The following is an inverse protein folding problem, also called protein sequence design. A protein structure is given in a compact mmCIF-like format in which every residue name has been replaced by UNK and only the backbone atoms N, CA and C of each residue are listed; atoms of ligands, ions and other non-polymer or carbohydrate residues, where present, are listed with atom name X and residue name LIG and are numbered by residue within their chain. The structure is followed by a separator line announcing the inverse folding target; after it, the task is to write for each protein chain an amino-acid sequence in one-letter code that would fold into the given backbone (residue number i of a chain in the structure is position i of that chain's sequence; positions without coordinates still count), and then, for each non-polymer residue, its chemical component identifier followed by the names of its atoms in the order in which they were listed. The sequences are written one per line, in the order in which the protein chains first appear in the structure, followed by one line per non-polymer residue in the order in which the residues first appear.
data_IF_486508028273
#
_entry.id   IF_486508028273
#
_cell.length_a   1.000
_cell.length_b   1.000
_cell.length_c   1.000
_cell.angle_alpha   90.00
_cell.angle_beta   90.00
_cell.angle_gamma   90.00
#
_symmetry.space_group_name_H-M   'P 1'
#
loop_
_entity.id
_entity.type
_entity.pdbx_description
1 polymer ?
#
# COMPACT_ATOMS: atom_id res chain seq x y z
N UNK A 1 2.65 -59.41 19.96
CA UNK A 1 2.63 -59.46 17.94
C UNK A 1 1.49 -58.18 17.68
N UNK A 2 2.30 -57.25 17.34
CA UNK A 2 2.65 -55.55 16.85
C UNK A 2 0.84 -55.44 15.72
N UNK A 3 -0.35 -54.67 15.64
CA UNK A 3 0.20 -53.01 15.06
C UNK A 3 -1.16 -52.41 15.36
N UNK A 4 -0.57 -51.16 15.81
CA UNK A 4 -1.77 -49.76 15.51
C UNK A 4 -3.42 -49.76 15.23
N UNK A 5 -4.16 -49.01 15.64
CA UNK A 5 -3.89 -47.34 15.25
C UNK A 5 -4.66 -46.45 15.63
N UNK A 6 -4.12 -45.36 15.91
CA UNK A 6 -5.03 -44.03 16.53
C UNK A 6 -5.37 -43.47 15.34
N UNK A 7 -7.07 -43.41 15.82
CA UNK A 7 -7.54 -42.34 14.75
C UNK A 7 -7.18 -40.75 15.27
N UNK A 8 -6.55 -40.27 14.79
CA UNK A 8 -5.96 -38.49 14.84
C UNK A 8 -7.53 -37.98 14.38
N UNK A 9 -8.07 -37.22 15.00
CA UNK A 9 -8.92 -35.86 14.77
C UNK A 9 -8.35 -35.14 14.02
N UNK A 10 -8.46 -34.85 12.84
CA UNK A 10 -8.04 -33.23 12.36
C UNK A 10 -9.63 -33.07 11.48
N UNK A 11 -10.20 -32.09 11.76
CA UNK A 11 -10.78 -31.07 11.61
C UNK A 11 -10.35 -30.40 10.14
N UNK A 12 -11.10 -30.98 8.94
CA UNK A 12 -10.95 -30.08 7.55
C UNK A 12 -11.19 -28.67 7.47
N UNK A 13 -11.13 -28.38 7.80
CA UNK A 13 -11.56 -26.25 7.91
C UNK A 13 -10.12 -25.69 7.76
N UNK A 14 -9.96 -25.37 6.22
CA UNK A 14 -9.28 -24.17 6.16
C UNK A 14 -8.97 -23.81 4.68
N UNK A 15 -9.72 -22.93 4.05
CA UNK A 15 -9.60 -21.61 3.59
C UNK A 15 -7.87 -21.67 2.74
N UNK A 16 -8.38 -22.07 1.49
CA UNK A 16 -7.62 -21.81 0.70
C UNK A 16 -7.33 -20.38 -0.14
N UNK A 17 -7.39 -19.41 0.61
CA UNK A 17 -6.87 -18.01 0.13
C UNK A 17 -5.71 -18.07 -0.19
N UNK A 18 -5.61 -18.08 -1.84
CA UNK A 18 -4.36 -18.28 -2.81
C UNK A 18 -4.08 -16.49 -2.35
N UNK A 19 -2.64 -16.57 -1.82
CA UNK A 19 -2.45 -15.32 -1.31
C UNK A 19 -1.24 -15.44 -3.06
N UNK A 20 -1.64 -14.42 -4.13
CA UNK A 20 -1.05 -14.25 -5.60
C UNK A 20 0.20 -13.65 -4.87
N UNK A 21 1.52 -14.32 -4.88
CA UNK A 21 2.82 -13.86 -4.82
C UNK A 21 3.24 -13.21 -6.18
N UNK A 22 3.05 -11.95 -5.90
CA UNK A 22 3.27 -10.93 -7.21
C UNK A 22 4.67 -11.26 -7.09
N UNK A 23 5.63 -11.32 -8.61
CA UNK A 23 6.60 -11.54 -9.09
C UNK A 23 7.78 -10.54 -7.93
N UNK A 24 8.33 -10.65 -7.29
CA UNK A 24 9.31 -9.90 -6.43
C UNK A 24 10.14 -8.84 -6.93
N UNK A 25 9.80 -8.53 -8.54
CA UNK A 25 10.03 -7.29 -9.41
C UNK A 25 10.09 -6.35 -9.94
N UNK A 26 8.32 -6.30 -8.94
CA UNK A 26 7.47 -5.36 -9.75
C UNK A 26 6.62 -4.89 -8.87
N UNK A 27 6.79 -3.32 -7.92
CA UNK A 27 5.36 -2.51 -7.06
C UNK A 27 3.82 -2.83 -7.72
N UNK A 28 3.29 -3.18 -7.00
CA UNK A 28 1.86 -3.00 -7.73
C UNK A 28 1.34 -1.58 -7.68
N UNK A 29 0.81 -1.19 -9.09
CA UNK A 29 -0.23 0.12 -9.00
C UNK A 29 -1.65 0.26 -7.78
N UNK A 30 -1.29 0.82 -7.05
CA UNK A 30 -2.25 1.49 -5.99
C UNK A 30 -3.45 1.59 -7.12
N UNK A 31 -4.35 1.46 -6.38
CA UNK A 31 -6.15 1.68 -7.33
C UNK A 31 -6.18 3.59 -7.57
N UNK A 32 -6.99 3.54 -7.90
CA UNK A 32 -7.63 5.36 -8.47
C UNK A 32 -8.05 5.90 -6.96
N UNK A 33 -7.59 7.13 -7.00
CA UNK A 33 -7.85 7.71 -5.29
C UNK A 33 -9.34 7.99 -5.37
N UNK A 34 -10.07 7.68 -6.65
CA UNK A 34 -12.11 7.73 -5.94
C UNK A 34 -12.26 6.11 -6.04
N UNK A 35 -11.34 5.06 -5.72
CA UNK A 35 -11.74 3.73 -5.41
C UNK A 35 -11.90 3.40 -3.87
N UNK A 36 -13.04 2.94 -3.50
CA UNK A 36 -13.23 2.23 -2.14
C UNK A 36 -11.98 1.86 -1.64
N UNK A 37 -11.44 0.89 -2.13
CA UNK A 37 -9.98 0.37 -2.20
C UNK A 37 -8.55 0.90 -1.73
N UNK A 38 -8.63 2.28 -2.66
CA UNK A 38 -7.85 3.30 -2.54
C UNK A 38 -6.66 2.69 -1.46
N UNK A 39 -7.41 3.16 -0.02
CA UNK A 39 -5.97 3.19 1.13
C UNK A 39 -5.03 2.09 1.38
N UNK A 40 -6.14 1.06 1.25
CA UNK A 40 -5.07 -0.41 1.23
C UNK A 40 -3.97 -0.37 0.26
N UNK A 41 -4.32 -0.22 -1.07
CA UNK A 41 -3.75 -0.78 -2.64
C UNK A 41 -2.53 0.39 -2.61
N UNK A 42 -3.02 1.60 -1.82
CA UNK A 42 -1.77 2.81 -1.72
C UNK A 42 -0.90 2.62 -0.42
N UNK A 43 -0.96 2.08 0.24
CA UNK A 43 -0.36 1.50 1.42
C UNK A 43 0.46 0.62 0.85
N UNK A 44 -0.01 -0.67 0.68
CA UNK A 44 0.85 -1.70 -0.26
C UNK A 44 1.97 -1.18 -1.32
N UNK A 45 1.61 -0.59 -2.22
CA UNK A 45 2.53 0.14 -3.12
C UNK A 45 3.60 0.80 -2.73
N UNK A 46 3.25 2.15 -1.90
CA UNK A 46 3.82 2.97 -0.98
C UNK A 46 4.91 2.28 -0.18
N UNK A 47 4.79 0.88 0.59
CA UNK A 47 5.61 0.03 1.36
C UNK A 47 6.76 -0.38 0.45
N UNK A 48 5.70 -1.42 -0.58
CA UNK A 48 6.95 -1.88 -1.15
C UNK A 48 7.92 -1.00 -2.01
N UNK A 49 7.25 0.00 -2.73
CA UNK A 49 8.57 1.13 -3.51
C UNK A 49 9.50 1.50 -2.22
N UNK A 50 9.05 1.82 -0.90
CA UNK A 50 10.02 2.28 -0.15
C UNK A 50 10.86 1.07 0.43
N UNK A 51 10.37 0.09 0.13
CA UNK A 51 11.39 -1.22 0.48
C UNK A 51 12.62 -1.44 -0.26
N UNK A 52 11.79 -1.51 -1.27
CA UNK A 52 12.52 -2.10 -2.90
C UNK A 52 13.74 -1.06 -2.95
N UNK A 53 13.57 0.48 -2.64
CA UNK A 53 14.63 1.18 -2.01
C UNK A 53 15.68 1.30 -1.21
N UNK A 54 15.74 0.13 -0.77
CA UNK A 54 16.41 -0.43 0.42
C UNK A 54 16.51 0.43 1.72
N UNK A 55 14.92 1.00 2.19
CA UNK A 55 14.86 1.39 3.07
C UNK A 55 14.50 0.48 4.18
N UNK A 56 14.65 0.54 5.71
CA UNK A 56 14.01 -0.30 6.56
C UNK A 56 12.53 -0.42 7.09
N UNK A 57 12.11 -2.17 6.33
CA UNK A 57 10.29 -2.33 6.36
C UNK A 57 10.03 -1.95 7.78
N UNK A 58 10.54 -1.80 9.08
CA UNK A 58 9.63 -1.24 9.95
C UNK A 58 9.58 0.63 9.85
N UNK A 59 10.23 1.25 9.15
CA UNK A 59 10.11 2.52 8.89
C UNK A 59 9.06 2.30 7.76
N UNK A 60 9.16 1.71 6.46
CA UNK A 60 8.17 1.67 5.34
C UNK A 60 6.79 1.56 5.54
N UNK A 61 6.88 0.28 6.83
CA UNK A 61 5.43 0.15 7.76
C UNK A 61 4.58 1.14 7.80
N UNK A 62 5.18 2.18 8.75
CA UNK A 62 4.99 3.16 9.41
C UNK A 62 4.51 4.59 7.96
N UNK A 63 3.61 4.67 7.70
CA UNK A 63 3.31 5.45 6.08
C UNK A 63 3.09 6.95 7.47
N UNK A 64 3.20 6.89 8.29
CA UNK A 64 3.56 8.72 8.90
C UNK A 64 5.30 8.90 8.50
N UNK A 65 6.34 7.68 8.77
CA UNK A 65 7.74 8.06 9.00
C UNK A 65 7.78 7.95 7.53
N UNK A 66 7.35 7.15 6.94
CA UNK A 66 7.48 7.11 5.35
C UNK A 66 7.32 8.81 4.47
N UNK A 67 6.31 8.93 5.27
CA UNK A 67 6.19 10.57 4.67
C UNK A 67 7.00 11.67 5.13
N UNK A 68 7.12 11.19 6.57
CA UNK A 68 7.99 12.54 7.07
C UNK A 68 9.60 12.26 6.34
N UNK A 69 10.13 10.98 6.16
CA UNK A 69 11.05 10.82 5.34
C UNK A 69 11.10 11.38 3.91
N UNK A 70 10.31 11.20 3.23
CA UNK A 70 9.92 11.64 1.80
C UNK A 70 10.11 13.37 1.96
N UNK A 71 9.12 14.01 3.04
CA UNK A 71 9.65 14.96 3.56
C UNK A 71 10.61 15.66 3.56
N UNK A 72 10.94 15.70 4.62
CA UNK A 72 12.73 15.74 5.27
C UNK A 72 13.79 15.45 4.04
N UNK A 73 13.71 14.64 3.15
CA UNK A 73 14.79 14.42 2.04
C UNK A 73 14.45 15.35 0.81
N UNK A 74 12.94 15.48 0.32
CA UNK A 74 12.70 16.66 -0.99
C UNK A 74 11.98 18.18 -0.27
N UNK A 75 11.56 18.28 0.76
CA UNK A 75 10.66 19.14 1.05
C UNK A 75 9.50 19.55 1.18
N UNK A 76 9.24 18.77 0.15
CA UNK A 76 7.70 18.51 -0.28
C UNK A 76 7.21 17.56 -1.10
N UNK A 77 6.03 17.25 -1.04
CA UNK A 77 5.16 16.09 -1.74
C UNK A 77 5.69 16.40 -3.40
N UNK A 78 5.33 18.07 -3.39
CA UNK A 78 5.44 18.53 -4.98
C UNK A 78 6.95 17.99 -5.48
N UNK A 79 7.89 18.04 -4.90
CA UNK A 79 9.45 17.75 -5.42
C UNK A 79 9.56 16.14 -5.42
N UNK A 80 8.69 15.74 -4.43
CA UNK A 80 9.41 13.55 -4.35
C UNK A 80 8.77 13.22 -5.50
N UNK A 81 7.33 13.93 -5.40
CA UNK A 81 6.53 13.79 -7.09
C UNK A 81 6.88 13.65 -8.15
N UNK A 82 7.85 14.94 -8.01
CA UNK A 82 8.50 15.12 -9.29
C UNK A 82 9.69 13.88 -9.58
N UNK A 83 10.32 13.92 -8.47
CA UNK A 83 11.74 13.05 -8.62
C UNK A 83 11.03 11.45 -9.23
N UNK A 84 10.20 10.88 -8.61
CA UNK A 84 9.82 9.59 -8.65
C UNK A 84 9.39 9.18 -10.35
N UNK A 85 9.40 8.26 -10.59
CA UNK A 85 9.11 7.99 -11.80
C UNK A 85 8.20 6.22 -12.47
N UNK A 86 7.51 6.33 -11.16
CA UNK A 86 6.39 5.11 -11.32
C UNK A 86 5.18 5.56 -11.71
N UNK A 87 4.85 7.15 -11.33
CA UNK A 87 3.56 7.51 -11.67
C UNK A 87 3.60 8.05 -12.38
N UNK A 88 2.75 9.38 -12.77
CA UNK A 88 2.81 10.71 -13.39
C UNK A 88 2.71 11.69 -11.28
N UNK A 89 3.62 12.67 -12.20
CA UNK A 89 3.26 13.73 -10.63
C UNK A 89 2.32 14.08 -9.96
N UNK A 90 1.25 14.54 -11.10
CA UNK A 90 -0.11 14.93 -10.85
C UNK A 90 -0.71 13.57 -9.70
N UNK A 91 -0.50 12.58 -10.15
CA UNK A 91 -1.24 11.36 -9.66
C UNK A 91 -0.49 10.51 -8.71
N UNK A 92 1.03 11.13 -8.18
CA UNK A 92 1.68 10.81 -7.16
C UNK A 92 0.87 12.06 -6.20
N UNK A 93 0.94 13.46 -6.14
CA UNK A 93 0.18 14.64 -5.58
C UNK A 93 -1.31 13.55 -5.43
N UNK A 94 -1.79 13.58 -5.81
CA UNK A 94 -3.37 13.62 -5.78
C UNK A 94 -3.56 12.06 -4.58
N UNK A 95 -2.92 10.93 -4.45
CA UNK A 95 -2.44 9.91 -3.84
C UNK A 95 -2.51 10.15 -2.45
N UNK A 96 -0.96 10.98 -2.44
CA UNK A 96 -0.35 11.80 -0.70
C UNK A 96 -1.56 12.03 -0.30
N UNK A 97 -2.18 13.39 -1.06
CA UNK A 97 -3.16 14.36 -0.64
C UNK A 97 -4.78 13.57 -0.18
N UNK A 98 -5.07 12.83 -1.16
CA UNK A 98 -6.36 11.59 -0.47
C UNK A 98 -5.83 10.80 0.70
N UNK A 99 -4.94 10.69 0.70
CA UNK A 99 -4.38 9.64 1.77
C UNK A 99 -4.39 10.21 3.24
N UNK A 100 -3.75 11.28 3.20
CA UNK A 100 -3.19 11.96 4.51
C UNK A 100 -4.55 13.06 4.69
N UNK A 101 -5.29 13.82 3.57
CA UNK A 101 -5.95 14.96 4.10
C UNK A 101 -7.45 14.30 4.11
N UNK A 102 -8.14 13.49 2.96
CA UNK A 102 -9.05 13.06 2.34
C UNK A 102 -9.44 14.26 1.33
N UNK A 103 -10.99 14.71 1.02
CA UNK A 103 -11.26 15.69 0.33
C UNK A 103 -11.40 14.88 -0.92
N UNK A 104 -10.77 15.79 -2.13
CA UNK A 104 -11.40 15.56 -3.35
C UNK A 104 -9.71 15.60 -4.03
N UNK A 105 -9.69 14.62 -5.09
CA UNK A 105 -8.04 14.66 -5.89
C UNK A 105 -8.55 15.97 -6.83
N UNK A 106 -7.57 16.25 -7.68
CA UNK A 106 -7.27 17.20 -8.63
C UNK A 106 -8.25 17.15 -9.82
N UNK A 107 -9.19 16.16 -10.33
CA UNK A 107 -10.33 15.80 -11.00
C UNK A 107 -11.51 16.03 -9.97
N UNK A 108 -11.75 16.33 -9.31
CA UNK A 108 -13.08 16.93 -8.25
C UNK A 108 -13.98 15.45 -7.73
N UNK A 109 -13.04 14.37 -7.66
CA UNK A 109 -13.39 12.73 -7.29
C UNK A 109 -12.86 12.99 -5.73
N UNK A 110 -14.35 12.17 -5.06
CA UNK A 110 -13.51 11.97 -3.53
C UNK A 110 -12.76 10.97 -3.21
N UNK A 111 -12.06 11.61 -2.17
CA UNK A 111 -10.62 10.23 -1.65
C UNK A 111 -11.86 8.83 -1.28
N UNK A 112 -11.16 7.84 -1.53
CA UNK A 112 -11.43 6.58 -1.26
C UNK A 112 -13.08 6.53 -1.18
N UNK A 113 -13.52 6.76 -2.39
CA UNK A 113 -15.17 7.27 -2.68
C UNK A 113 -16.00 7.73 -1.22
N UNK A 114 -15.67 8.42 -0.55
CA UNK A 114 -16.43 8.92 1.17
C UNK A 114 -16.06 10.15 0.77
N UNK A 115 -14.67 11.11 0.47
CA UNK A 115 -14.32 12.06 0.75
C UNK A 115 -13.34 12.04 2.38
N UNK A 116 -13.40 10.99 2.85
CA UNK A 116 -12.08 11.30 3.86
C UNK A 116 -10.98 10.83 3.55
N UNK A 117 -10.17 10.99 4.62
CA UNK A 117 -8.75 10.35 4.95
C UNK A 117 -8.53 9.27 4.84
N UNK A 118 -7.41 8.51 4.57
CA UNK A 118 -7.00 7.19 4.70
C UNK A 118 -6.48 7.05 6.25
N UNK A 119 -6.33 7.81 7.37
CA UNK A 119 -6.10 7.82 8.47
C UNK A 119 -7.51 7.96 9.70
#
# INVERSE_FOLDING_TARGET
MIKRIFVAVLFLLNSTIVLALGDPSTCPKALPTNNAGFCASFKVAAVCHCTTSGLPAGMCQDMNALYNRMIGLFGSVQKACQYQKDTTTQNCIDSWSCYRSGGKDSQGRLCSSTGNSCK
#
